data_IF_104526063953
#
_entry.id   IF_104526063953
#
_cell.length_a   1.000
_cell.length_b   1.000
_cell.length_c   1.000
_cell.angle_alpha   90.00
_cell.angle_beta   90.00
_cell.angle_gamma   90.00
#
_symmetry.space_group_name_H-M   'P 1'
#
loop_
_entity.id
_entity.type
_entity.pdbx_description
1 polymer ?
#
# COMPACT_ATOMS: atom_id res chain seq x y z
N UNK A 1 1.55 -0.87 16.56
CA UNK A 1 0.89 -0.57 15.30
C UNK A 1 -0.64 -0.21 15.23
N UNK A 2 -1.38 0.02 14.28
CA UNK A 2 -2.90 0.25 14.19
C UNK A 2 -3.05 -1.05 13.82
N UNK A 3 -4.22 -1.57 13.69
CA UNK A 3 -4.86 -3.13 13.19
C UNK A 3 -5.18 -2.71 11.69
N UNK A 4 -5.48 -1.86 10.91
CA UNK A 4 -6.28 -1.68 9.60
C UNK A 4 -4.38 -1.56 9.26
N UNK A 5 -3.13 -0.81 9.43
CA UNK A 5 -2.24 -1.01 9.34
C UNK A 5 -1.53 -2.23 9.04
N UNK A 6 -1.50 -2.99 10.23
CA UNK A 6 -1.00 -4.01 10.46
C UNK A 6 -1.64 -5.56 9.09
N UNK A 7 -3.17 -5.20 8.86
CA UNK A 7 -3.51 -6.11 7.85
C UNK A 7 -3.04 -5.88 6.44
N UNK A 8 -2.51 -4.53 5.66
CA UNK A 8 -2.17 -3.60 5.01
C UNK A 8 -0.79 -4.10 4.86
N UNK A 9 0.13 -4.37 5.79
CA UNK A 9 1.40 -4.85 5.39
C UNK A 9 1.49 -6.32 5.93
N UNK A 10 0.86 -7.15 6.38
CA UNK A 10 1.14 -8.79 6.88
C UNK A 10 1.53 -9.70 5.63
N UNK A 11 0.84 -9.10 4.37
CA UNK A 11 1.14 -10.02 3.65
C UNK A 11 3.03 -9.77 2.90
N UNK A 12 3.29 -8.40 3.02
CA UNK A 12 4.81 -8.58 2.63
C UNK A 12 6.19 -9.14 3.59
N UNK A 13 6.76 -9.51 2.67
CA UNK A 13 8.24 -10.07 3.23
C UNK A 13 8.39 -9.64 4.73
N UNK A 14 9.09 -8.18 4.59
CA UNK A 14 9.55 -7.71 5.78
C UNK A 14 8.71 -8.06 7.15
N UNK A 15 7.53 -8.36 7.21
CA UNK A 15 6.40 -8.98 8.49
C UNK A 15 6.13 -10.00 8.14
N UNK A 16 5.67 -10.48 7.25
CA UNK A 16 5.32 -11.82 6.96
C UNK A 16 5.90 -12.98 7.22
N UNK A 17 7.42 -13.07 7.10
CA UNK A 17 8.76 -13.60 7.63
C UNK A 17 9.45 -13.25 8.47
N UNK A 18 9.48 -14.09 9.94
CA UNK A 18 10.32 -13.88 10.72
C UNK A 18 11.67 -13.57 10.99
N UNK A 19 12.63 -14.16 10.15
CA UNK A 19 13.65 -13.76 10.05
C UNK A 19 14.01 -12.23 9.39
N UNK A 20 13.54 -12.31 8.19
CA UNK A 20 13.22 -10.51 8.04
C UNK A 20 12.64 -9.81 8.51
N UNK A 21 11.67 -10.08 9.32
CA UNK A 21 10.93 -8.94 10.62
C UNK A 21 12.12 -8.96 11.36
N UNK A 22 12.91 -9.72 12.19
CA UNK A 22 14.09 -9.50 13.26
C UNK A 22 15.41 -8.75 12.47
N UNK A 23 15.44 -8.75 11.39
CA UNK A 23 16.77 -8.18 10.90
C UNK A 23 15.87 -6.75 10.41
N UNK A 24 15.13 -6.35 10.28
CA UNK A 24 14.23 -5.21 10.25
C UNK A 24 14.32 -4.04 11.31
N UNK A 25 13.87 -4.77 12.51
CA UNK A 25 14.02 -4.46 13.82
C UNK A 25 15.35 -4.29 14.42
N UNK A 26 16.05 -5.44 13.77
CA UNK A 26 17.25 -4.70 14.29
C UNK A 26 18.23 -3.60 13.80
N UNK A 27 17.92 -3.45 12.51
CA UNK A 27 18.26 -2.10 11.80
C UNK A 27 17.77 -0.58 12.00
N UNK A 28 16.15 -1.19 12.07
CA UNK A 28 15.45 0.26 12.92
C UNK A 28 16.08 0.62 14.37
N UNK A 29 16.00 -0.09 15.06
CA UNK A 29 16.58 -0.13 16.14
C UNK A 29 17.94 0.45 16.38
N UNK A 30 19.47 -0.17 15.63
CA UNK A 30 20.52 0.87 15.41
C UNK A 30 20.45 1.96 14.88
N UNK A 31 19.11 2.41 14.11
CA UNK A 31 18.86 4.02 12.97
C UNK A 31 18.08 4.82 14.26
N UNK A 32 18.05 4.22 15.52
CA UNK A 32 16.77 4.62 16.14
C UNK A 32 14.83 4.95 15.62
N UNK A 33 14.84 4.32 14.37
CA UNK A 33 13.67 4.56 13.25
C UNK A 33 12.69 3.45 13.99
N UNK A 34 11.79 3.99 14.42
CA UNK A 34 10.54 3.24 14.80
C UNK A 34 10.26 2.11 13.52
N UNK A 35 9.80 0.61 14.24
CA UNK A 35 9.26 -0.50 13.17
C UNK A 35 7.94 0.09 12.47
N UNK A 36 7.14 0.85 13.64
CA UNK A 36 5.69 0.79 13.58
C UNK A 36 5.03 1.94 12.24
N UNK A 37 6.65 2.83 12.55
CA UNK A 37 6.56 4.08 11.30
C UNK A 37 6.98 4.10 9.77
N UNK A 38 7.85 2.94 9.67
CA UNK A 38 7.40 2.18 8.50
C UNK A 38 6.24 1.19 7.68
N UNK A 39 5.96 0.66 9.31
CA UNK A 39 4.51 0.22 8.42
C UNK A 39 3.40 1.16 8.03
N UNK A 40 3.33 2.04 8.91
CA UNK A 40 2.34 3.03 8.68
C UNK A 40 2.61 3.82 6.84
N UNK A 41 4.40 3.90 7.10
CA UNK A 41 3.95 4.72 5.88
C UNK A 41 4.08 3.72 4.54
N UNK A 42 3.93 2.58 4.59
CA UNK A 42 4.05 1.74 3.40
C UNK A 42 2.91 1.39 3.57
N UNK A 43 1.89 1.67 4.28
CA UNK A 43 0.10 0.76 4.35
C UNK A 43 -0.29 2.25 3.32
N UNK A 44 0.34 3.37 3.76
CA UNK A 44 0.01 4.68 3.33
C UNK A 44 0.14 4.96 2.08
N UNK A 45 1.00 4.31 1.51
CA UNK A 45 2.14 4.34 0.13
C UNK A 45 0.83 3.50 -0.80
N UNK A 46 0.34 1.88 0.06
CA UNK A 46 -0.35 0.91 -0.96
C UNK A 46 -1.51 1.54 -1.27
N UNK A 47 -2.44 2.27 0.08
CA UNK A 47 -3.36 3.25 -0.12
C UNK A 47 -3.58 4.24 -1.11
N UNK A 48 -2.57 5.34 -1.21
CA UNK A 48 -2.24 5.89 -2.61
C UNK A 48 -1.85 5.23 -3.76
N UNK A 49 -1.44 4.01 -4.19
CA UNK A 49 -1.36 3.70 -5.58
C UNK A 49 -2.77 3.19 -5.82
N UNK A 50 -3.54 2.19 -4.53
CA UNK A 50 -4.90 1.62 -4.64
C UNK A 50 -5.11 3.35 -5.50
N UNK A 51 -5.31 4.13 -5.07
CA UNK A 51 -6.40 5.46 -5.31
C UNK A 51 -6.03 6.24 -7.01
N UNK A 52 -4.75 5.94 -6.90
CA UNK A 52 -4.10 6.04 -8.64
C UNK A 52 -4.90 5.19 -9.20
N UNK A 53 -4.71 4.22 -9.33
CA UNK A 53 -5.75 2.65 -10.17
C UNK A 53 -6.57 3.02 -10.42
N UNK A 54 -7.40 3.47 -9.12
CA UNK A 54 -9.11 3.73 -9.09
C UNK A 54 -9.54 4.82 -9.89
N UNK A 55 -8.29 6.05 -9.96
CA UNK A 55 -8.91 7.15 -10.61
C UNK A 55 -8.50 7.18 -12.03
N UNK A 56 -7.40 6.57 -12.52
CA UNK A 56 -7.22 5.55 -13.73
C UNK A 56 -8.53 4.73 -14.52
N UNK A 57 -9.05 4.38 -13.56
CA UNK A 57 -10.17 3.30 -14.24
C UNK A 57 -11.42 3.89 -13.94
N UNK A 58 -12.02 5.19 -13.19
CA UNK A 58 -12.60 6.28 -13.73
C UNK A 58 -12.16 7.13 -14.91
N UNK A 59 -11.39 7.40 -15.05
CA UNK A 59 -11.18 7.70 -16.67
C UNK A 59 -11.44 7.12 -17.67
N UNK A 60 -11.15 5.60 -17.50
CA UNK A 60 -11.55 5.14 -18.67
C UNK A 60 -12.87 4.32 -18.64
N UNK A 61 -13.35 4.78 -17.58
CA UNK A 61 -14.84 4.22 -17.77
C UNK A 61 -15.79 5.90 -18.14
N UNK A 62 -15.24 6.96 -18.20
CA UNK A 62 -15.82 8.13 -18.49
C UNK A 62 -15.23 7.88 -19.83
N UNK A 63 -13.91 7.92 -20.37
CA UNK A 63 -13.73 7.72 -21.69
C UNK A 63 -15.16 6.47 -22.45
N UNK A 64 -15.10 5.50 -21.83
CA UNK A 64 -16.28 4.29 -22.56
C UNK A 64 -17.83 4.92 -22.47
N UNK A 65 -18.22 5.87 -21.33
CA UNK A 65 -19.57 6.43 -21.18
C UNK A 65 -19.85 8.12 -22.46
N UNK A 66 -18.46 8.70 -23.20
CA UNK A 66 -18.51 9.27 -23.40
C UNK A 66 -18.49 8.97 -24.94
N UNK A 67 -18.48 7.88 -25.38
CA UNK A 67 -17.97 7.31 -26.60
C UNK A 67 -19.46 6.46 -27.23
N UNK A 68 -19.59 7.88 -28.04
CA UNK A 68 -21.08 7.82 -28.76
C UNK A 68 -20.94 7.07 -30.04
N UNK A 69 -20.25 5.97 -30.32
CA UNK A 69 -20.16 5.07 -31.12
C UNK A 69 -20.66 3.98 -30.59
N UNK A 70 -20.70 3.63 -28.96
CA UNK A 70 -20.86 2.35 -28.37
C UNK A 70 -22.06 2.76 -27.89
N UNK A 71 -22.63 3.73 -27.43
CA UNK A 71 -23.81 4.42 -27.08
C UNK A 71 -24.89 5.42 -28.06
N UNK A 72 -25.66 4.62 -29.07
CA UNK A 72 -26.01 5.20 -30.12
C UNK A 72 -27.44 6.06 -29.01
#
# INVERSE_FOLDING_TARGET
MKTETQEQVADLLLWSDPAARTLMEQIAAEHQVAPDALAELVAWEREQQERVRRRGMVETFDEIFENRTYWR
#
